data_IF_929242996914
#
_entry.id   IF_929242996914
#
_cell.length_a   1.000
_cell.length_b   1.000
_cell.length_c   1.000
_cell.angle_alpha   90.00
_cell.angle_beta   90.00
_cell.angle_gamma   90.00
#
_symmetry.space_group_name_H-M   'P 1'
#
loop_
_entity.id
_entity.type
_entity.pdbx_description
1 polymer ?
#
# COMPACT_ATOMS: atom_id res chain seq x y z
N UNK A 1 -18.63 7.29 3.51
CA UNK A 1 -17.29 8.09 3.90
C UNK A 1 -16.01 7.83 2.97
N UNK A 2 -15.96 7.00 2.38
CA UNK A 2 -14.59 6.94 1.29
C UNK A 2 -15.57 7.40 0.00
N UNK A 3 -16.41 7.70 -0.33
CA UNK A 3 -16.92 8.51 -1.70
C UNK A 3 -16.73 9.70 -1.29
N UNK A 4 -16.78 10.23 -0.53
CA UNK A 4 -16.44 11.88 0.34
C UNK A 4 -14.59 12.12 0.13
N UNK A 5 -14.42 10.88 0.73
CA UNK A 5 -12.50 11.19 0.48
C UNK A 5 -12.05 10.83 -0.58
N UNK A 6 -12.38 9.75 -1.47
CA UNK A 6 -12.57 10.40 -3.12
C UNK A 6 -12.83 11.64 -4.25
N UNK A 7 -13.89 12.00 -4.03
CA UNK A 7 -14.26 12.96 -4.76
C UNK A 7 -13.79 14.34 -4.24
N UNK A 8 -13.50 14.57 -3.21
CA UNK A 8 -12.67 15.57 -2.52
C UNK A 8 -11.25 15.36 -2.94
N UNK A 9 -10.82 14.46 -3.53
CA UNK A 9 -9.46 14.60 -3.77
C UNK A 9 -9.00 14.21 -5.02
N UNK A 10 -9.91 13.84 -6.10
CA UNK A 10 -9.83 13.42 -7.14
C UNK A 10 -10.14 14.79 -8.15
N UNK A 11 -8.82 15.14 -9.39
CA UNK A 11 -9.42 15.97 -10.28
C UNK A 11 -10.45 15.52 -11.16
N UNK A 12 -11.26 15.76 -11.09
CA UNK A 12 -12.44 15.64 -12.22
C UNK A 12 -12.33 15.73 -13.67
N UNK A 13 -11.41 16.42 -13.74
CA UNK A 13 -10.66 16.58 -15.52
C UNK A 13 -9.72 15.68 -15.99
N UNK A 14 -9.44 15.06 -15.33
CA UNK A 14 -8.30 13.61 -15.77
C UNK A 14 -8.96 12.43 -14.81
N UNK A 15 -10.43 12.51 -14.59
CA UNK A 15 -11.13 10.72 -14.55
C UNK A 15 -10.72 9.82 -15.72
N UNK A 16 -10.56 10.04 -16.97
CA UNK A 16 -9.79 9.62 -18.18
C UNK A 16 -8.51 8.57 -17.89
N UNK A 17 -7.53 9.29 -16.77
CA UNK A 17 -6.15 8.68 -16.47
C UNK A 17 -6.53 7.42 -15.37
N UNK A 18 -8.07 7.48 -15.19
CA UNK A 18 -8.29 6.53 -13.91
C UNK A 18 -8.36 4.86 -14.87
N UNK A 19 -7.25 3.86 -13.85
CA UNK A 19 -7.07 2.92 -14.07
C UNK A 19 -7.05 1.68 -12.69
N UNK A 20 -7.52 0.94 -13.10
CA UNK A 20 -7.84 -0.02 -11.91
C UNK A 20 -7.77 -1.45 -11.89
N UNK A 21 -7.17 -2.40 -11.23
CA UNK A 21 -6.40 -3.84 -10.96
C UNK A 21 -6.83 -4.19 -10.18
N UNK A 22 -6.63 -5.79 -10.33
CA UNK A 22 -7.35 -7.10 -8.63
C UNK A 22 -5.82 -7.23 -8.86
N UNK A 23 -5.84 -7.46 -7.18
CA UNK A 23 -4.36 -8.48 -6.88
C UNK A 23 -5.46 -9.25 -6.11
N UNK A 24 -5.51 -10.48 -6.81
CA UNK A 24 -6.35 -11.55 -6.34
C UNK A 24 -5.54 -12.50 -5.11
N UNK A 25 -3.72 -12.46 -5.19
CA UNK A 25 -3.36 -12.90 -3.94
C UNK A 25 -3.41 -12.18 -2.41
N UNK A 26 -3.47 -10.70 -2.81
CA UNK A 26 -3.55 -9.96 -1.77
C UNK A 26 -4.71 -9.64 -1.36
N UNK A 27 -5.84 -10.18 -2.19
CA UNK A 27 -7.51 -9.93 -1.96
C UNK A 27 -7.08 -8.02 -2.17
N UNK A 28 -6.85 -7.69 -2.79
CA UNK A 28 -6.67 -6.53 -2.70
C UNK A 28 -7.69 -5.95 -4.16
N UNK A 29 -8.18 -4.93 -4.40
CA UNK A 29 -9.08 -4.40 -5.63
C UNK A 29 -7.84 -2.83 -5.52
N UNK A 30 -7.46 -2.13 -6.38
CA UNK A 30 -6.24 -0.75 -6.35
C UNK A 30 -7.03 0.23 -7.50
N UNK A 31 -7.27 1.53 -7.49
CA UNK A 31 -7.78 1.94 -8.32
C UNK A 31 -6.65 3.37 -8.38
N UNK A 32 -6.05 3.26 -9.59
CA UNK A 32 -4.53 4.76 -9.30
C UNK A 32 -5.75 5.87 -10.47
N UNK A 33 -5.87 6.90 -9.80
CA UNK A 33 -5.58 7.76 -10.25
C UNK A 33 -5.17 9.66 -9.97
N UNK A 34 -5.24 10.60 -10.69
CA UNK A 34 -5.05 11.39 -10.63
C UNK A 34 -5.53 12.55 -9.62
N UNK A 35 -4.63 13.13 -8.30
CA UNK A 35 -4.91 13.73 -7.61
C UNK A 35 -5.48 15.47 -8.33
N UNK A 36 -5.91 16.18 -7.04
CA UNK A 36 -6.43 17.56 -7.58
C UNK A 36 -4.99 18.47 -7.78
N UNK A 37 -4.14 18.25 -7.47
CA UNK A 37 -2.41 18.46 -7.42
C UNK A 37 -1.70 18.08 -8.68
N UNK A 38 -2.59 17.19 -9.31
CA UNK A 38 -1.72 15.72 -10.26
C UNK A 38 -2.34 16.02 -11.72
N UNK A 39 -1.59 16.05 -12.97
CA UNK A 39 -2.02 16.29 -14.13
C UNK A 39 -1.54 14.34 -14.41
N UNK A 40 -1.20 13.99 -13.57
CA UNK A 40 -0.97 12.16 -13.87
C UNK A 40 -1.41 11.31 -12.79
N UNK A 41 -1.35 10.09 -12.78
CA UNK A 41 -1.70 9.20 -11.72
C UNK A 41 -1.05 9.30 -10.85
N UNK A 42 -0.93 9.78 -9.63
CA UNK A 42 -0.36 10.14 -8.33
C UNK A 42 -0.40 9.34 -7.31
N UNK A 43 -1.92 9.16 -6.96
CA UNK A 43 -2.62 8.26 -6.20
C UNK A 43 -3.71 7.45 -6.03
N UNK A 44 -3.00 6.24 -5.14
CA UNK A 44 -3.72 4.88 -5.19
C UNK A 44 -5.23 4.82 -4.46
N UNK A 45 -6.05 4.40 -4.09
CA UNK A 45 -7.38 3.79 -3.44
C UNK A 45 -6.98 2.60 -3.70
N UNK A 46 -7.19 1.86 -2.12
CA UNK A 46 -7.16 0.41 -1.92
C UNK A 46 -8.27 -0.23 -1.67
N UNK A 47 -8.46 -1.10 -1.79
CA UNK A 47 -10.03 -1.48 -1.27
C UNK A 47 -9.25 -3.19 -0.78
N UNK A 48 -9.72 -3.65 0.39
CA UNK A 48 -9.12 -5.41 0.57
C UNK A 48 -10.37 -5.93 1.00
N UNK A 49 -10.69 -6.77 -0.08
CA UNK A 49 -12.39 -7.22 -0.13
C UNK A 49 -12.57 -8.48 0.79
N UNK A 50 -11.36 -8.77 1.51
CA UNK A 50 -11.35 -10.07 2.68
C UNK A 50 -11.94 -9.07 3.90
N UNK A 51 -10.43 -8.46 4.23
CA UNK A 51 -11.15 -7.23 5.41
C UNK A 51 -12.12 -6.44 5.32
N UNK A 52 -12.74 -5.88 4.57
CA UNK A 52 -13.89 -4.97 3.75
C UNK A 52 -12.82 -3.45 4.36
N UNK A 53 -11.64 -3.37 4.29
CA UNK A 53 -11.39 -1.97 4.59
C UNK A 53 -10.63 -1.48 3.55
N UNK A 54 -10.53 0.17 3.39
CA UNK A 54 -10.03 1.13 2.52
C UNK A 54 -8.70 1.38 3.10
N UNK A 55 -7.48 2.04 2.13
CA UNK A 55 -6.76 2.48 2.33
C UNK A 55 -6.08 3.04 1.06
N UNK A 56 -5.63 4.37 1.52
CA UNK A 56 -4.77 5.30 0.25
C UNK A 56 -3.19 5.06 0.15
N UNK A 57 -2.86 5.06 -0.99
CA UNK A 57 -1.49 5.88 -1.08
C UNK A 57 -0.96 6.54 -2.53
N UNK A 58 0.43 6.36 -2.31
CA UNK A 58 0.89 7.31 -3.49
C UNK A 58 1.79 6.48 -4.23
N UNK A 59 1.87 7.23 -5.54
CA UNK A 59 2.44 6.30 -6.80
C UNK A 59 2.45 6.94 -7.90
N UNK A 60 3.57 6.44 -8.89
CA UNK A 60 4.31 7.56 -9.69
C UNK A 60 3.72 6.10 -11.00
N UNK A 61 2.74 5.34 -10.95
CA UNK A 61 2.81 4.59 -12.32
C UNK A 61 1.50 5.52 -13.09
N UNK A 62 1.62 5.98 -14.41
CA UNK A 62 1.00 6.33 -15.44
C UNK A 62 -0.70 4.73 -15.39
N UNK A 63 -0.31 3.98 -15.20
CA UNK A 63 -1.66 3.22 -15.37
C UNK A 63 -1.39 1.94 -14.64
N UNK A 64 -2.27 1.18 -13.79
CA UNK A 64 -2.13 -0.11 -12.97
C UNK A 64 -2.97 -1.45 -14.21
N UNK A 65 -2.51 -2.31 -13.82
CA UNK A 65 -3.32 -3.84 -14.64
C UNK A 65 -2.95 -5.42 -13.80
N UNK A 66 -3.26 -5.67 -13.84
CA UNK A 66 -3.28 -7.21 -13.34
C UNK A 66 -2.56 -8.04 -14.41
N UNK A 67 -1.43 -8.71 -13.99
CA UNK A 67 -0.24 -9.63 -14.88
C UNK A 67 -0.38 -10.61 -14.73
N UNK A 68 0.20 -11.39 -15.39
CA UNK A 68 1.07 -12.43 -14.99
C UNK A 68 2.66 -12.68 -15.38
N UNK A 69 3.32 -13.14 -14.65
CA UNK A 69 4.46 -13.92 -14.84
C UNK A 69 4.83 -14.52 -16.01
N UNK A 70 5.52 -13.88 -16.75
CA UNK A 70 5.69 -14.71 -18.39
C UNK A 70 6.58 -16.43 -18.22
N UNK A 71 6.57 -17.43 -18.83
CA UNK A 71 7.09 -18.41 -18.46
C UNK A 71 8.86 -18.23 -19.09
N UNK A 72 9.58 -19.19 -18.08
CA UNK A 72 10.91 -19.03 -18.53
C UNK A 72 10.83 -20.13 -19.71
N UNK A 73 11.95 -19.52 -20.68
CA UNK A 73 12.41 -20.35 -21.70
C UNK A 73 13.53 -20.74 -21.56
N UNK A 74 14.08 -21.92 -22.38
CA UNK A 74 15.31 -23.03 -21.94
C UNK A 74 16.42 -21.65 -22.22
N UNK A 75 16.83 -20.77 -23.27
CA UNK A 75 17.59 -19.86 -23.26
C UNK A 75 17.74 -18.85 -21.86
N UNK A 76 15.79 -18.66 -21.28
CA UNK A 76 15.98 -17.48 -19.97
C UNK A 76 16.47 -18.81 -19.24
N UNK A 77 16.26 -19.60 -19.21
CA UNK A 77 17.04 -20.23 -17.88
C UNK A 77 18.80 -20.04 -17.79
N UNK A 78 19.59 -19.56 -18.93
CA UNK A 78 21.00 -19.44 -18.61
C UNK A 78 21.55 -18.30 -17.77
N UNK A 79 20.75 -17.71 -17.10
CA UNK A 79 20.67 -16.70 -16.28
C UNK A 79 20.74 -17.39 -14.67
N UNK A 80 20.43 -18.64 -14.36
CA UNK A 80 19.98 -18.90 -13.15
C UNK A 80 21.44 -20.50 -13.10
N UNK A 81 22.33 -19.70 -13.74
CA UNK A 81 23.39 -21.33 -14.37
C UNK A 81 22.94 -22.59 -14.98
N UNK A 82 23.71 -23.32 -14.66
CA UNK A 82 24.10 -24.66 -14.98
C UNK A 82 22.67 -25.55 -14.09
N UNK A 83 22.03 -26.06 -15.26
CA UNK A 83 21.20 -27.36 -14.89
C UNK A 83 21.15 -27.72 -13.49
N UNK A 84 22.13 -28.21 -13.22
CA UNK A 84 23.04 -29.19 -12.29
C UNK A 84 22.94 -27.89 -10.89
N UNK A 85 23.11 -26.73 -10.77
CA UNK A 85 23.59 -26.06 -10.36
C UNK A 85 21.52 -25.22 -9.73
N UNK A 86 20.56 -25.72 -10.25
CA UNK A 86 19.29 -25.43 -10.29
C UNK A 86 18.70 -25.72 -8.94
N UNK A 87 18.37 -25.65 -7.64
CA UNK A 87 17.85 -25.94 -6.39
C UNK A 87 16.32 -26.23 -6.78
N UNK A 88 15.52 -25.36 -7.65
CA UNK A 88 14.66 -25.46 -8.04
C UNK A 88 13.94 -26.76 -8.80
N UNK A 89 12.91 -27.18 -8.33
CA UNK A 89 12.06 -28.53 -9.22
C UNK A 89 11.25 -28.01 -10.41
N UNK A 90 11.73 -28.57 -11.83
CA UNK A 90 11.03 -28.08 -13.32
C UNK A 90 10.04 -28.12 -13.09
N UNK A 91 9.07 -28.44 -12.10
CA UNK A 91 7.77 -28.34 -12.01
C UNK A 91 6.67 -27.02 -11.65
N UNK A 92 7.99 -26.84 -10.54
CA UNK A 92 7.55 -25.31 -10.04
C UNK A 92 6.88 -24.02 -10.97
N UNK A 93 5.79 -23.79 -10.31
CA UNK A 93 5.36 -22.41 -11.33
C UNK A 93 6.01 -21.07 -11.79
N UNK A 94 7.38 -21.75 -10.90
CA UNK A 94 8.42 -20.22 -10.98
C UNK A 94 8.67 -20.42 -12.62
N UNK A 95 9.16 -21.45 -13.23
CA UNK A 95 9.22 -21.75 -14.95
C UNK A 95 8.57 -21.65 -15.96
N UNK A 96 6.89 -22.06 -15.18
CA UNK A 96 5.61 -22.19 -16.11
C UNK A 96 5.32 -20.93 -15.99
N UNK A 97 5.35 -19.95 -15.34
CA UNK A 97 4.78 -18.66 -15.20
C UNK A 97 3.31 -18.51 -14.62
N UNK A 98 2.79 -17.68 -15.16
CA UNK A 98 0.80 -17.28 -15.15
C UNK A 98 0.94 -17.33 -13.34
N UNK A 99 1.79 -16.62 -12.92
CA UNK A 99 1.49 -15.98 -11.30
C UNK A 99 1.06 -14.99 -11.21
N UNK A 100 -0.05 -14.21 -11.02
CA UNK A 100 -0.63 -13.38 -11.16
C UNK A 100 0.20 -12.22 -10.59
N UNK A 101 0.27 -11.18 -11.04
CA UNK A 101 1.18 -9.90 -10.33
C UNK A 101 0.56 -8.50 -10.74
N UNK A 102 0.65 -8.05 -9.79
CA UNK A 102 -0.20 -6.53 -9.95
C UNK A 102 0.86 -5.62 -10.79
N UNK A 103 0.88 -5.37 -12.08
CA UNK A 103 1.88 -4.09 -12.43
C UNK A 103 1.43 -2.44 -12.60
N UNK A 104 2.52 -2.16 -13.02
CA UNK A 104 2.31 -0.52 -13.43
C UNK A 104 3.18 -0.27 -14.95
N UNK A 105 2.42 0.66 -15.59
CA UNK A 105 3.01 1.44 -16.82
C UNK A 105 3.80 2.91 -16.14
N UNK A 106 4.98 2.88 -16.84
CA UNK A 106 5.53 4.24 -16.16
C UNK A 106 6.04 4.15 -17.70
N UNK A 107 5.64 5.67 -18.27
CA UNK A 107 5.93 6.02 -19.80
C UNK A 107 5.90 4.61 -20.14
N UNK A 108 7.46 4.00 -21.04
CA UNK A 108 7.52 3.27 -21.93
C UNK A 108 8.05 1.56 -21.00
N UNK A 109 7.89 1.39 -20.03
CA UNK A 109 8.51 0.39 -18.98
C UNK A 109 6.91 -0.06 -18.39
N UNK A 110 7.66 -1.42 -18.02
CA UNK A 110 5.91 -1.90 -17.07
C UNK A 110 6.80 -2.39 -15.78
N UNK A 111 6.59 -2.18 -14.63
CA UNK A 111 6.84 -2.14 -13.55
C UNK A 111 6.28 -3.01 -12.83
N UNK A 112 7.03 -3.33 -11.18
CA UNK A 112 6.17 -4.31 -10.72
C UNK A 112 6.04 -3.98 -9.34
N UNK A 113 5.11 -3.82 -8.36
CA UNK A 113 4.71 -3.63 -6.98
C UNK A 113 5.90 -4.12 -6.30
N UNK A 114 6.88 -4.42 -5.95
CA UNK A 114 8.13 -5.45 -5.21
C UNK A 114 9.24 -4.01 -5.21
N UNK A 115 9.56 -4.52 -3.98
CA UNK A 115 11.23 -3.68 -3.13
C UNK A 115 10.38 -3.27 -1.81
N UNK A 116 11.74 -2.22 -1.54
CA UNK A 116 10.89 -1.90 -0.03
C UNK A 116 9.98 -1.31 0.33
N UNK A 117 9.36 -1.82 1.98
CA UNK A 117 7.81 -1.01 1.94
C UNK A 117 8.29 0.03 2.04
N UNK A 118 7.13 0.78 1.65
CA UNK A 118 6.62 2.07 1.53
C UNK A 118 6.62 2.87 3.59
N UNK A 119 6.96 3.97 3.65
CA UNK A 119 6.33 4.29 4.83
C UNK A 119 5.15 4.50 5.17
N UNK A 120 4.19 3.88 5.80
CA UNK A 120 2.96 4.11 6.48
C UNK A 120 2.60 4.82 8.02
N UNK A 121 1.14 5.12 7.98
CA UNK A 121 1.12 5.62 9.46
C UNK A 121 -0.34 5.25 9.21
N UNK A 122 -0.58 5.43 10.66
CA UNK A 122 -2.48 5.00 11.08
C UNK A 122 -2.55 5.81 12.24
N UNK A 123 -3.83 6.36 11.43
CA UNK A 123 -4.23 7.51 12.66
C UNK A 123 -5.57 6.96 13.23
N UNK A 124 -5.61 6.93 14.72
CA UNK A 124 -7.10 6.30 15.18
C UNK A 124 -8.08 7.68 15.26
N UNK A 125 -9.27 7.43 15.01
CA UNK A 125 -10.36 8.28 15.32
C UNK A 125 -9.88 8.96 17.32
N UNK A 126 -10.25 10.24 17.66
CA UNK A 126 -10.75 10.68 18.92
C UNK A 126 -10.88 9.52 19.67
N UNK A 127 -10.78 9.50 20.99
CA UNK A 127 -10.61 8.69 22.21
C UNK A 127 -11.63 9.39 22.84
N UNK A 128 -12.62 10.05 22.93
CA UNK A 128 -13.65 10.89 24.17
C UNK A 128 -13.45 9.72 25.35
N UNK A 129 -13.64 10.80 26.69
CA UNK A 129 -13.75 9.95 27.89
C UNK A 129 -14.76 10.70 28.31
N UNK A 130 -16.32 10.97 28.25
CA UNK A 130 -17.06 11.94 28.68
C UNK A 130 -16.90 11.97 30.15
N UNK A 131 -16.76 13.65 30.34
CA UNK A 131 -16.14 13.76 32.23
C UNK A 131 -15.44 13.45 32.90
N UNK A 132 -14.27 13.38 32.05
CA UNK A 132 -12.92 13.41 32.93
C UNK A 132 -11.72 13.84 32.08
N UNK A 133 -10.75 14.35 32.57
CA UNK A 133 -9.41 13.98 31.73
C UNK A 133 -9.07 12.84 32.24
N UNK A 134 -8.71 11.81 31.17
CA UNK A 134 -8.16 10.84 30.43
C UNK A 134 -6.68 10.78 30.58
N UNK A 135 -6.07 9.90 31.13
CA UNK A 135 -4.28 9.45 31.26
C UNK A 135 -3.98 8.46 30.41
N UNK A 136 -2.98 8.46 29.58
CA UNK A 136 -2.81 7.09 28.53
C UNK A 136 -1.10 6.97 29.19
N UNK A 137 -1.18 5.78 29.95
CA UNK A 137 -0.32 5.39 30.56
C UNK A 137 0.66 4.94 29.64
N UNK A 138 0.42 3.78 28.79
CA UNK A 138 1.10 2.80 28.03
C UNK A 138 0.24 2.63 26.54
N UNK A 139 1.14 2.88 24.95
CA UNK A 139 0.93 2.31 24.12
C UNK A 139 1.99 1.48 23.87
N UNK A 140 0.95 0.27 23.27
CA UNK A 140 2.10 -1.36 22.50
C UNK A 140 1.55 -1.08 21.32
N UNK A 141 2.25 -0.56 20.23
CA UNK A 141 2.56 -0.92 18.84
C UNK A 141 3.05 -2.31 18.87
N UNK A 142 2.07 -3.19 17.63
CA UNK A 142 2.09 -4.23 17.23
C UNK A 142 2.68 -4.67 15.89
N UNK A 143 3.69 -4.98 15.53
CA UNK A 143 4.19 -4.70 14.11
C UNK A 143 4.75 -6.15 13.96
N UNK A 144 4.25 -7.05 12.61
CA UNK A 144 4.77 -8.30 12.19
C UNK A 144 6.49 -8.23 11.89
N UNK A 145 6.73 -7.01 11.22
CA UNK A 145 8.00 -6.35 10.72
C UNK A 145 8.52 -5.05 10.81
N UNK A 146 9.68 -4.78 11.13
CA UNK A 146 9.95 -2.98 11.04
C UNK A 146 9.96 -2.53 12.48
N UNK A 147 10.30 -0.92 11.97
CA UNK A 147 10.37 -0.53 13.26
C UNK A 147 9.01 0.84 13.34
N UNK A 148 8.31 0.65 14.43
CA UNK A 148 7.14 1.14 14.50
C UNK A 148 7.27 2.84 15.40
N UNK A 149 6.99 3.84 15.48
CA UNK A 149 6.98 4.72 16.44
C UNK A 149 5.45 5.24 16.33
N UNK A 150 4.97 5.92 17.81
CA UNK A 150 4.28 6.83 18.07
C UNK A 150 3.81 7.46 18.71
N UNK A 151 3.21 8.48 18.12
CA UNK A 151 2.86 9.78 18.37
C UNK A 151 1.50 10.00 18.93
N UNK A 152 1.69 10.39 20.24
CA UNK A 152 0.20 10.91 20.96
C UNK A 152 -0.80 12.54 20.48
N UNK A 153 -1.93 12.59 19.67
CA UNK A 153 -2.27 13.32 19.34
C UNK A 153 -3.53 14.19 21.11
N UNK A 154 -3.53 15.43 21.24
CA UNK A 154 -4.34 15.60 22.13
C UNK A 154 -5.04 17.00 22.05
N UNK A 155 -6.36 17.55 21.86
CA UNK A 155 -7.23 18.56 22.13
C UNK A 155 -8.14 18.62 23.24
N UNK A 156 -8.70 19.76 23.75
CA UNK A 156 -9.63 19.64 24.20
C UNK A 156 -11.17 19.58 24.15
N UNK A 157 -10.99 20.78 22.63
CA UNK A 157 -12.35 20.64 22.19
C UNK A 157 -12.33 20.09 20.64
N UNK A 158 -13.66 19.76 20.08
CA UNK A 158 -13.32 18.98 18.73
C UNK A 158 -12.87 20.17 17.48
N UNK A 159 -13.09 21.53 17.84
CA UNK A 159 -12.70 22.81 16.99
C UNK A 159 -11.80 23.06 17.06
N UNK A 160 -10.97 22.92 18.52
CA UNK A 160 -9.28 22.84 18.34
C UNK A 160 -8.21 22.46 17.52
N UNK A 161 -7.18 22.98 17.23
CA UNK A 161 -6.41 22.13 16.09
C UNK A 161 -5.80 21.21 17.51
N UNK A 162 -5.37 19.94 16.75
CA UNK A 162 -4.41 18.77 17.80
C UNK A 162 -3.06 19.30 18.10
N UNK A 163 -2.79 19.05 19.04
CA UNK A 163 -1.03 19.28 19.79
C UNK A 163 -0.81 18.03 19.20
N UNK A 164 0.18 17.85 19.04
CA UNK A 164 1.24 16.59 18.62
C UNK A 164 2.27 16.40 20.14
N UNK A 165 1.82 15.11 20.67
CA UNK A 165 3.00 15.02 21.50
C UNK A 165 4.22 14.53 20.97
N UNK A 166 5.39 14.11 21.60
CA UNK A 166 6.81 13.75 21.29
C UNK A 166 6.68 12.68 20.27
N UNK A 167 6.73 12.15 19.15
CA UNK A 167 7.08 10.76 18.73
C UNK A 167 8.26 9.85 19.19
N UNK A 168 7.37 9.00 19.83
CA UNK A 168 8.64 7.80 20.79
C UNK A 168 8.59 7.17 19.59
N UNK A 169 9.85 6.23 19.49
CA UNK A 169 10.07 4.86 18.87
C UNK A 169 9.61 3.71 19.44
N UNK A 170 8.64 2.96 19.56
CA UNK A 170 8.75 1.47 20.04
C UNK A 170 10.06 0.86 20.30
N UNK A 171 9.91 0.82 21.67
CA UNK A 171 11.45 -0.16 22.51
C UNK A 171 11.43 -1.55 21.81
N UNK A 172 12.66 -2.13 21.79
CA UNK A 172 12.55 -3.14 20.99
C UNK A 172 12.32 -4.90 21.62
N UNK A 173 12.25 -4.16 22.92
CA UNK A 173 12.26 -5.29 23.90
C UNK A 173 10.78 -6.15 24.03
N UNK A 174 10.38 -6.91 24.05
CA UNK A 174 9.74 -8.00 24.06
C UNK A 174 9.00 -8.21 25.58
#
# INVERSE_FOLDING_TARGET
KVNRFFFDNVDEGTLYLMSAAVDPTKKLIIWAYASNSSATADSLLIYNYQTQRWTSGTTHVDRIASTSTPAVTLEGMDVYGNLDTILTSFDSRLWLGGRLLLAGVDGAKIVTFSGANATAYIETGDIEVPGSTSSITMVKPIVDDGSGSVALLSRRLLTESTIFGSQTAANSEN
#
